data_IF_231220835202
#
_entry.id   IF_231220835202
#
_cell.length_a   1.000
_cell.length_b   1.000
_cell.length_c   1.000
_cell.angle_alpha   90.00
_cell.angle_beta   90.00
_cell.angle_gamma   90.00
#
_symmetry.space_group_name_H-M   'P 1'
#
loop_
_entity.id
_entity.type
_entity.pdbx_description
1 polymer ?
#
# COMPACT_ATOMS: atom_id res chain seq x y z
N UNK A 1 2.39 -18.16 -1.16
CA UNK A 1 1.21 -17.57 -0.95
C UNK A 1 2.29 -16.06 -0.61
N UNK A 2 3.06 -16.06 0.14
CA UNK A 2 4.27 -15.03 0.93
C UNK A 2 4.66 -14.44 -0.39
N UNK A 3 5.21 -15.62 -1.77
CA UNK A 3 6.13 -14.57 -2.76
C UNK A 3 4.84 -13.91 -3.78
N UNK A 4 4.03 -13.87 -3.60
CA UNK A 4 2.95 -13.61 -4.49
C UNK A 4 2.06 -12.06 -3.99
N UNK A 5 2.33 -11.93 -2.51
CA UNK A 5 1.78 -11.03 -1.63
C UNK A 5 3.08 -9.83 -1.74
N UNK A 6 4.49 -10.47 -1.49
CA UNK A 6 5.80 -9.97 -1.55
C UNK A 6 5.95 -9.07 -2.93
N UNK A 7 5.65 -9.70 -3.75
CA UNK A 7 5.50 -8.88 -5.25
C UNK A 7 5.06 -8.28 -5.53
N UNK A 8 3.69 -8.57 -5.15
CA UNK A 8 2.40 -7.08 -5.17
C UNK A 8 2.65 -6.07 -4.54
N UNK A 9 3.09 -5.80 -3.32
CA UNK A 9 3.69 -5.36 -2.47
C UNK A 9 5.00 -4.30 -3.23
N UNK A 10 5.82 -5.17 -3.88
CA UNK A 10 7.12 -4.97 -4.40
C UNK A 10 6.28 -3.76 -5.89
N UNK A 11 4.99 -4.15 -6.43
CA UNK A 11 4.74 -3.63 -7.36
C UNK A 11 3.55 -1.95 -7.03
N UNK A 12 3.46 -2.00 -5.76
CA UNK A 12 2.77 -0.81 -5.05
C UNK A 12 4.13 -0.20 -4.71
N UNK A 13 4.93 -0.12 -4.04
CA UNK A 13 6.70 0.29 -4.04
C UNK A 13 6.80 1.57 -5.51
N UNK A 14 6.75 0.54 -6.42
CA UNK A 14 7.41 1.00 -8.03
C UNK A 14 5.77 2.39 -8.03
N UNK A 15 4.99 2.36 -8.12
CA UNK A 15 4.11 2.59 -8.19
C UNK A 15 3.78 4.46 -7.21
N UNK A 16 3.80 4.19 -6.06
CA UNK A 16 3.85 5.16 -5.17
C UNK A 16 5.29 6.00 -5.31
N UNK A 17 6.61 5.14 -5.35
CA UNK A 17 7.73 6.23 -6.14
C UNK A 17 7.20 6.94 -7.16
N UNK A 18 6.51 6.45 -8.52
CA UNK A 18 6.57 7.05 -9.06
C UNK A 18 5.45 8.53 -9.24
N UNK A 19 4.45 8.62 -8.28
CA UNK A 19 3.68 9.14 -8.32
C UNK A 19 4.05 10.70 -7.91
N UNK A 20 5.49 11.18 -7.88
CA UNK A 20 6.07 12.19 -7.43
C UNK A 20 5.95 13.26 -8.87
N UNK A 21 6.30 12.06 -10.72
CA UNK A 21 6.54 12.84 -11.75
C UNK A 21 5.66 12.54 -12.68
N UNK A 22 4.26 12.24 -12.13
CA UNK A 22 3.22 12.20 -12.75
C UNK A 22 2.21 13.51 -12.65
N UNK A 23 1.40 13.27 -13.68
CA UNK A 23 0.11 14.09 -13.61
C UNK A 23 -0.68 13.98 -13.00
N UNK A 24 -2.22 14.61 -12.81
CA UNK A 24 -2.76 14.47 -11.85
C UNK A 24 -3.95 13.05 -12.13
N UNK A 25 -3.95 12.85 -13.37
CA UNK A 25 -4.57 12.13 -14.09
C UNK A 25 -3.89 10.60 -13.91
N UNK A 26 -2.38 10.12 -14.16
CA UNK A 26 -1.75 9.51 -14.23
C UNK A 26 -1.63 9.22 -12.45
N UNK A 27 -1.62 10.25 -11.44
CA UNK A 27 -1.84 9.88 -10.15
C UNK A 27 -2.86 9.21 -9.90
N UNK A 28 -4.09 9.40 -10.38
CA UNK A 28 -5.30 9.00 -9.83
C UNK A 28 -5.20 7.50 -10.61
N UNK A 29 -4.85 6.95 -11.49
CA UNK A 29 -4.54 5.65 -12.39
C UNK A 29 -3.58 4.71 -11.07
N UNK A 30 -2.91 5.73 -10.73
CA UNK A 30 -1.89 4.79 -9.97
C UNK A 30 -2.53 4.30 -8.74
N UNK A 31 -3.36 6.03 -7.83
CA UNK A 31 -4.07 5.31 -7.00
C UNK A 31 -5.14 4.18 -7.10
N UNK A 32 -5.62 4.04 -8.18
CA UNK A 32 -6.75 3.01 -8.91
C UNK A 32 -6.04 1.29 -8.77
N UNK A 33 -4.49 1.41 -9.12
CA UNK A 33 -3.83 0.50 -9.36
C UNK A 33 -3.54 0.04 -7.70
N UNK A 34 -3.15 0.83 -7.26
CA UNK A 34 -2.78 0.55 -5.61
C UNK A 34 -3.66 -0.40 -4.62
N UNK A 35 -5.23 0.37 -5.20
CA UNK A 35 -6.72 -0.42 -4.58
C UNK A 35 -6.75 -1.41 -4.70
N UNK A 36 -6.22 -1.96 -6.41
CA UNK A 36 -7.04 -3.17 -6.80
C UNK A 36 -5.99 -3.97 -6.40
N UNK A 37 -4.68 -3.58 -6.10
CA UNK A 37 -3.40 -4.86 -5.89
C UNK A 37 -3.98 -5.06 -3.99
N UNK A 38 -3.88 -4.47 -3.70
CA UNK A 38 -4.30 -4.60 -2.09
C UNK A 38 -5.76 -5.25 -1.81
N UNK A 39 -7.07 -4.72 -2.66
CA UNK A 39 -8.44 -5.63 -2.61
C UNK A 39 -7.70 -7.18 -3.17
N UNK A 40 -6.54 -7.41 -4.12
CA UNK A 40 -6.67 -9.06 -4.77
C UNK A 40 -5.43 -9.53 -3.59
N UNK A 41 -4.72 -8.74 -2.53
CA UNK A 41 -4.19 -9.17 -1.78
C UNK A 41 -5.00 -9.98 -0.43
N UNK A 42 -5.96 -9.24 -0.10
CA UNK A 42 -7.17 -9.68 0.73
C UNK A 42 -7.91 -10.54 0.42
N UNK A 43 -8.25 -10.64 -0.96
CA UNK A 43 -8.81 -11.80 -1.44
C UNK A 43 -8.20 -13.20 -1.48
N UNK A 44 -6.78 -13.27 -1.53
CA UNK A 44 -5.64 -14.55 -1.42
C UNK A 44 -5.57 -14.49 0.34
N UNK A 45 -5.45 -13.67 0.76
CA UNK A 45 -5.50 -13.67 2.45
C UNK A 45 -6.42 -13.90 2.93
N UNK A 46 -7.68 -14.34 2.65
CA UNK A 46 -8.86 -14.75 2.98
C UNK A 46 -9.33 -13.84 4.69
N UNK A 47 -8.86 -12.58 4.54
CA UNK A 47 -9.32 -11.93 6.01
C UNK A 47 -8.89 -12.75 7.67
N UNK A 48 -8.38 -13.51 7.21
CA UNK A 48 -7.27 -14.23 8.61
C UNK A 48 -6.87 -13.08 9.20
N UNK A 49 -7.13 -12.28 10.06
CA UNK A 49 -7.08 -10.70 10.69
C UNK A 49 -5.40 -11.20 10.87
N UNK A 50 -5.05 -10.03 10.07
CA UNK A 50 -3.59 -9.85 9.75
C UNK A 50 -3.10 -8.91 10.58
N UNK A 51 -2.26 -9.02 11.74
CA UNK A 51 -2.62 -8.09 12.58
C UNK A 51 -1.49 -6.89 11.89
N UNK A 52 -2.50 -5.69 12.36
CA UNK A 52 -1.95 -4.30 12.08
C UNK A 52 -1.83 -3.68 10.58
N UNK A 53 -2.77 -5.00 10.15
CA UNK A 53 -2.55 -4.81 8.45
C UNK A 53 -3.58 -3.59 8.19
N UNK A 54 -4.83 -3.45 8.64
CA UNK A 54 -5.48 -2.23 8.57
C UNK A 54 -5.20 -1.38 8.80
N UNK A 55 -4.00 -1.19 10.01
CA UNK A 55 -3.45 0.50 10.17
C UNK A 55 -2.80 0.75 8.78
N UNK A 56 -1.40 -0.43 8.69
CA UNK A 56 -0.67 0.39 7.45
C UNK A 56 -1.20 0.40 5.91
N UNK A 57 -2.80 -0.41 5.93
CA UNK A 57 -3.20 -0.34 4.71
C UNK A 57 -3.87 1.29 4.85
N UNK A 58 -4.57 1.33 6.04
CA UNK A 58 -5.36 2.66 5.54
C UNK A 58 -3.95 4.30 5.42
N UNK A 59 -2.73 4.07 6.29
CA UNK A 59 -1.92 4.95 6.41
C UNK A 59 -1.17 4.94 5.41
N UNK A 60 -1.62 4.27 3.77
CA UNK A 60 -0.88 3.98 2.79
C UNK A 60 -1.65 4.37 1.93
N UNK A 61 -3.23 4.16 2.29
CA UNK A 61 -4.15 5.25 1.04
C UNK A 61 -4.43 5.99 1.57
N UNK A 62 -4.69 6.61 2.80
CA UNK A 62 -4.65 7.88 3.20
C UNK A 62 -3.34 9.13 2.64
N UNK A 63 -2.02 8.32 2.34
CA UNK A 63 -0.99 8.76 1.80
C UNK A 63 -0.99 9.39 0.70
N UNK A 64 -2.01 7.95 -0.44
CA UNK A 64 -2.07 8.09 -1.90
C UNK A 64 -3.15 9.10 -2.06
N UNK A 65 -3.98 9.43 -1.55
CA UNK A 65 -5.50 9.93 -1.66
C UNK A 65 -4.78 11.07 -1.78
N UNK A 66 -4.11 11.79 -0.42
CA UNK A 66 -3.44 13.16 -0.21
C UNK A 66 -2.42 14.13 -1.22
N UNK A 67 -1.67 12.66 -1.98
CA UNK A 67 -0.87 12.89 -3.21
C UNK A 67 -2.17 13.15 -4.52
N UNK A 68 -2.78 12.47 -4.84
CA UNK A 68 -3.65 12.58 -6.04
C UNK A 68 -4.75 14.07 -5.47
N UNK A 69 -4.55 14.54 -4.19
CA UNK A 69 -5.11 15.72 -4.08
C UNK A 69 -6.71 15.62 -3.48
N UNK A 70 -7.49 14.00 -3.25
CA UNK A 70 -8.63 13.94 -3.72
C UNK A 70 -9.14 14.31 -2.17
N UNK A 71 -7.92 14.99 -1.21
CA UNK A 71 -8.93 15.99 0.38
C UNK A 71 -7.94 16.97 0.10
N UNK A 72 -8.78 18.36 0.70
CA UNK A 72 -7.88 19.43 0.28
C UNK A 72 -7.16 19.33 1.75
N UNK A 73 -5.79 19.12 0.96
CA UNK A 73 -4.30 19.38 1.95
C UNK A 73 -3.51 19.90 1.23
N UNK A 74 -2.46 20.84 1.78
CA UNK A 74 -1.33 21.67 1.62
C UNK A 74 0.10 20.72 2.06
N UNK A 75 0.01 19.74 1.99
CA UNK A 75 1.12 18.52 2.22
C UNK A 75 2.19 18.50 0.91
N UNK A 76 3.30 18.47 1.23
CA UNK A 76 4.51 18.11 0.58
C UNK A 76 4.43 16.95 0.01
N UNK A 77 4.78 16.77 -1.09
CA UNK A 77 4.21 15.32 -2.04
C UNK A 77 5.31 14.35 -1.62
N UNK A 78 6.83 15.27 -1.85
CA UNK A 78 7.91 14.22 -0.99
C UNK A 78 7.62 13.32 0.35
N UNK A 79 7.02 14.37 1.88
CA UNK A 79 6.63 13.87 2.86
C UNK A 79 5.51 12.73 2.68
N UNK A 80 4.45 12.78 2.02
CA UNK A 80 2.98 11.92 1.38
C UNK A 80 3.99 10.64 1.01
N UNK A 81 5.09 10.89 0.03
CA UNK A 81 5.28 9.44 -0.44
C UNK A 81 6.18 8.34 0.79
N UNK A 82 7.04 9.59 1.11
CA UNK A 82 7.71 8.99 2.47
C UNK A 82 6.93 8.01 3.70
N UNK A 83 5.69 8.62 3.64
CA UNK A 83 4.79 8.16 4.33
C UNK A 83 3.87 6.85 3.61
N UNK A 84 3.93 6.88 2.89
CA UNK A 84 3.41 6.10 1.73
C UNK A 84 4.34 4.55 1.90
N UNK A 85 5.76 4.92 2.05
CA UNK A 85 6.60 3.68 1.60
C UNK A 85 6.92 3.27 3.00
N UNK A 86 6.84 4.24 3.75
CA UNK A 86 7.02 3.49 5.59
C UNK A 86 5.58 2.56 5.65
N UNK A 87 4.67 2.53 5.50
CA UNK A 87 3.38 1.87 5.30
C UNK A 87 3.17 0.57 4.31
N UNK A 88 3.95 0.52 3.99
CA UNK A 88 4.49 -0.64 2.72
C UNK A 88 5.34 -1.20 3.02
N UNK A 89 6.33 -0.93 3.82
CA UNK A 89 7.50 -1.54 4.72
C UNK A 89 7.28 -2.19 5.72
N UNK A 90 5.93 -1.35 6.14
CA UNK A 90 5.21 -2.06 7.45
C UNK A 90 4.19 -3.15 7.06
N UNK A 91 3.44 -2.99 5.71
CA UNK A 91 2.84 -4.07 5.48
C UNK A 91 3.65 -5.63 4.91
N UNK A 92 4.91 -5.18 4.57
CA UNK A 92 5.94 -6.05 4.21
C UNK A 92 6.80 -7.07 5.33
N UNK A 93 6.30 -6.51 6.80
CA UNK A 93 6.90 -6.95 7.90
C UNK A 93 6.14 -8.50 8.12
N UNK A 94 6.94 -8.93 8.86
CA UNK A 94 6.30 -10.23 9.16
C UNK A 94 4.76 -10.47 10.04
N UNK A 95 5.15 -9.32 10.39
CA UNK A 95 4.04 -9.17 11.71
C UNK A 95 2.54 -8.98 10.66
N UNK A 96 2.58 -8.47 9.82
CA UNK A 96 1.21 -8.29 9.19
C UNK A 96 0.95 -9.42 8.56
N UNK A 97 2.21 -10.29 7.46
CA UNK A 97 2.23 -11.30 6.77
C UNK A 97 2.18 -12.57 7.30
N UNK A 98 2.37 -12.95 8.67
CA UNK A 98 3.00 -13.97 9.16
C UNK A 98 2.27 -15.18 8.82
N UNK A 99 3.32 -15.71 7.98
CA UNK A 99 3.02 -17.10 7.05
C UNK A 99 3.43 -18.35 8.01
N UNK A 100 3.82 -18.25 8.87
CA UNK A 100 4.23 -19.19 10.23
C UNK A 100 3.04 -19.93 10.47
N UNK A 101 2.10 -20.47 9.61
CA UNK A 101 1.67 -21.63 10.12
C UNK A 101 2.99 -22.71 10.24
N UNK A 102 3.47 -22.84 10.82
CA UNK A 102 3.87 -23.94 11.62
C UNK A 102 3.38 -24.31 12.46
N UNK A 103 1.83 -25.37 12.58
CA UNK A 103 1.89 -25.96 13.56
C UNK A 103 0.35 -26.55 13.24
N UNK A 104 0.38 -27.39 12.40
CA UNK A 104 -0.13 -28.71 12.88
C UNK A 104 0.29 -30.15 11.77
#
# INVERSE_FOLDING_TARGET
>A
MQMIIKNALEQIEVLVRNLKKENNMERLLCYSAVITIINRIEDITKEERIPNYVIYKNDLLESCEKICNLEDNTGDVGQLIGKALVAIRNLKSYQCFNVDNHHI
#
